data_IF_623350841959
#
_entry.id   IF_623350841959
#
_cell.length_a   1.000
_cell.length_b   1.000
_cell.length_c   1.000
_cell.angle_alpha   90.00
_cell.angle_beta   90.00
_cell.angle_gamma   90.00
#
_symmetry.space_group_name_H-M   'P 1'
#
loop_
_entity.id
_entity.type
_entity.pdbx_description
1 polymer ?
#
# COMPACT_ATOMS: atom_id res chain seq x y z
N UNK A 1 8.67 -19.47 0.65
CA UNK A 1 9.64 -18.73 1.23
C UNK A 1 9.01 -17.25 1.27
N UNK A 2 8.63 -16.44 2.33
CA UNK A 2 7.66 -15.05 3.15
C UNK A 2 9.14 -13.87 1.96
N UNK A 3 8.46 -13.50 0.53
CA UNK A 3 8.55 -11.89 0.14
C UNK A 3 8.66 -11.20 1.15
N UNK A 4 9.67 -10.81 2.03
CA UNK A 4 9.87 -9.75 2.81
C UNK A 4 10.46 -8.18 1.69
N UNK A 5 8.94 -7.16 2.00
CA UNK A 5 9.27 -5.67 1.27
C UNK A 5 9.70 -4.98 2.34
N UNK A 6 10.70 -4.42 2.07
CA UNK A 6 11.42 -3.23 2.77
C UNK A 6 10.45 -2.24 3.16
N UNK A 7 10.04 -1.53 4.18
CA UNK A 7 9.46 -0.59 4.73
C UNK A 7 9.13 0.62 3.92
N UNK A 8 9.97 1.03 3.15
CA UNK A 8 10.00 1.58 2.54
C UNK A 8 9.25 1.83 1.28
N UNK A 9 9.41 0.35 0.43
CA UNK A 9 8.38 0.11 -0.58
C UNK A 9 7.08 -0.28 -0.58
N UNK A 10 6.63 -0.97 0.94
CA UNK A 10 5.33 -0.54 1.30
C UNK A 10 4.98 0.75 1.63
N UNK A 11 5.49 1.66 1.96
CA UNK A 11 4.90 2.96 2.18
C UNK A 11 4.70 3.51 0.84
N UNK A 12 5.50 3.38 -0.39
CA UNK A 12 5.60 3.95 -1.29
C UNK A 12 4.09 3.31 -2.12
N UNK A 13 3.85 2.21 -2.26
CA UNK A 13 2.83 1.50 -2.83
C UNK A 13 1.73 1.71 -2.11
N UNK A 14 1.59 1.77 -0.94
CA UNK A 14 0.14 2.32 0.07
C UNK A 14 -0.10 3.92 0.02
N UNK A 15 0.78 4.61 -0.53
CA UNK A 15 1.16 5.83 -0.60
C UNK A 15 0.16 6.06 -2.34
N UNK A 16 0.95 5.25 -3.71
CA UNK A 16 0.16 5.33 -4.84
C UNK A 16 -1.64 4.81 -5.06
N UNK A 17 -1.53 3.84 -3.82
CA UNK A 17 -3.31 3.22 -3.21
C UNK A 17 -3.93 4.35 -2.49
N UNK A 18 -3.33 5.59 -1.73
CA UNK A 18 -4.02 6.22 -1.11
C UNK A 18 -4.56 7.67 -2.02
N UNK A 19 -3.92 7.81 -2.71
CA UNK A 19 -3.32 8.91 -3.47
C UNK A 19 -4.08 8.85 -5.08
N UNK A 20 -4.65 7.61 -5.06
CA UNK A 20 -5.72 7.50 -6.09
C UNK A 20 -4.87 7.58 -7.60
N UNK A 21 -3.86 7.38 -7.67
CA UNK A 21 -2.79 7.39 -8.85
C UNK A 21 -2.83 6.37 -9.71
N UNK A 22 -2.57 5.27 -8.87
CA UNK A 22 -2.54 3.52 -9.54
C UNK A 22 -3.67 3.06 -8.37
N UNK A 23 -4.53 2.12 -9.45
CA UNK A 23 -5.83 1.16 -8.98
C UNK A 23 -4.99 -0.19 -8.43
N UNK A 24 -5.32 -0.37 -7.45
CA UNK A 24 -5.14 -1.61 -6.16
C UNK A 24 -4.22 -2.83 -7.80
N UNK A 25 -5.20 -3.18 -8.59
CA UNK A 25 -4.95 -3.56 -9.58
C UNK A 25 -4.10 -3.79 -10.81
N UNK A 26 -3.69 -1.86 -10.76
CA UNK A 26 -2.58 -1.74 -11.34
C UNK A 26 -1.38 -1.67 -10.63
N UNK A 27 -1.81 -1.49 -9.14
CA UNK A 27 0.02 -1.97 -8.36
C UNK A 27 0.70 -3.36 -8.30
N UNK A 28 -1.03 -4.34 -8.29
CA UNK A 28 -0.71 -5.69 -8.45
C UNK A 28 0.07 -5.95 -9.13
N UNK A 29 -0.21 -5.60 -10.36
CA UNK A 29 0.52 -5.78 -12.31
C UNK A 29 1.74 -5.48 -12.57
N UNK A 30 1.98 -3.96 -11.94
CA UNK A 30 3.20 -3.31 -12.16
C UNK A 30 4.28 -3.60 -11.40
N UNK A 31 3.91 -4.20 -10.12
CA UNK A 31 4.88 -4.59 -8.78
C UNK A 31 5.04 -5.87 -8.54
N UNK A 32 3.97 -6.65 -9.60
CA UNK A 32 3.84 -8.38 -9.28
C UNK A 32 3.40 -8.81 -7.71
N UNK A 33 2.53 -7.98 -7.39
CA UNK A 33 2.41 -8.13 -5.79
C UNK A 33 0.96 -8.54 -5.80
N UNK A 34 0.32 -9.13 -4.96
CA UNK A 34 -0.52 -9.94 -4.68
C UNK A 34 -1.83 -9.10 -4.27
N UNK A 35 -3.02 -8.66 -4.55
CA UNK A 35 -3.87 -7.39 -4.71
C UNK A 35 -4.11 -7.53 -2.78
N UNK A 36 -4.23 -8.33 -2.50
CA UNK A 36 -4.12 -8.51 -0.85
C UNK A 36 -3.55 -7.71 0.09
N UNK A 37 -2.20 -7.92 -0.78
CA UNK A 37 -1.05 -7.14 0.29
C UNK A 37 -1.23 -5.69 -0.27
N UNK A 38 -1.41 -5.04 -1.38
CA UNK A 38 -1.71 -3.57 -1.85
C UNK A 38 -2.62 -3.40 -0.49
N UNK A 39 -3.71 -4.07 -0.78
CA UNK A 39 -5.21 -3.64 0.67
C UNK A 39 -4.46 -3.24 2.20
N UNK A 40 -3.85 -4.31 2.46
CA UNK A 40 -3.15 -4.71 3.71
C UNK A 40 -2.38 -3.01 3.83
N UNK A 41 -1.14 -2.80 3.09
CA UNK A 41 -0.53 -1.73 3.08
C UNK A 41 -1.33 -0.18 3.52
N UNK A 42 -2.12 -0.41 2.29
CA UNK A 42 -3.14 1.13 2.57
C UNK A 42 -3.77 1.38 3.48
N UNK A 43 -4.48 0.17 3.57
CA UNK A 43 -5.01 0.39 5.17
C UNK A 43 -4.18 0.28 6.28
N UNK A 44 -3.09 0.04 6.66
CA UNK A 44 -1.85 0.30 7.35
C UNK A 44 -1.45 1.86 7.39
N UNK A 45 -1.25 2.10 5.99
CA UNK A 45 -0.32 3.77 6.25
C UNK A 45 -1.97 4.44 6.01
N UNK A 46 -2.82 4.02 6.32
CA UNK A 46 -4.01 5.12 6.86
C UNK A 46 -4.33 4.93 8.22
N UNK A 47 -3.75 4.06 8.83
CA UNK A 47 -3.41 3.55 10.51
C UNK A 47 -2.56 4.47 10.87
N UNK A 48 -1.98 4.30 9.94
CA UNK A 48 -0.65 5.23 9.97
C UNK A 48 -0.40 6.82 10.22
N UNK A 49 -1.69 7.26 9.03
CA UNK A 49 -2.10 8.71 9.42
C UNK A 49 -2.70 8.83 10.66
N UNK A 50 -2.19 9.65 11.64
CA UNK A 50 -2.98 9.71 12.61
C UNK A 50 -3.77 10.76 12.47
N UNK A 51 -5.33 10.03 12.16
CA UNK A 51 -6.24 11.69 12.20
C UNK A 51 -6.51 12.22 13.46
N UNK A 52 -5.15 13.14 13.58
CA UNK A 52 -5.50 14.35 14.75
C UNK A 52 -6.52 14.80 14.04
N UNK A 53 -7.75 14.91 14.30
CA UNK A 53 -9.32 15.71 13.90
C UNK A 53 -9.91 14.53 13.69
N UNK A 54 -11.16 14.24 14.63
CA UNK A 54 -11.76 14.61 15.77
C UNK A 54 -12.72 13.90 16.24
#
# INVERSE_FOLDING_TARGET
MRKQYPGNFKAKVALEAIRSEDTIAELSSKYEIHRALVMRWKKEALSALPVCVQ
#
